data_IF_847384816792
#
_entry.id   IF_847384816792
#
_cell.length_a   1.000
_cell.length_b   1.000
_cell.length_c   1.000
_cell.angle_alpha   90.00
_cell.angle_beta   90.00
_cell.angle_gamma   90.00
#
_symmetry.space_group_name_H-M   'P 1'
#
loop_
_entity.id
_entity.type
_entity.pdbx_description
1 polymer ?
#
# COMPACT_ATOMS: atom_id res chain seq x y z
N UNK A 1 -42.34 -1.37 9.15
CA UNK A 1 -41.21 -1.02 10.30
C UNK A 1 -41.42 -0.89 11.24
N UNK A 2 -42.45 0.55 11.53
CA UNK A 2 -42.57 1.10 12.94
C UNK A 2 -43.51 -0.16 13.82
N UNK A 3 -44.80 -0.58 13.08
CA UNK A 3 -45.30 -1.73 13.66
C UNK A 3 -44.81 -2.81 14.00
N UNK A 4 -43.91 -2.97 13.73
CA UNK A 4 -42.95 -4.72 13.78
C UNK A 4 -42.17 -4.31 14.76
N UNK A 5 -41.73 -3.13 14.97
CA UNK A 5 -40.96 -2.54 16.50
C UNK A 5 -41.59 -2.37 17.73
N UNK A 6 -43.20 -2.09 17.62
CA UNK A 6 -43.89 -1.81 18.61
C UNK A 6 -44.12 -3.45 19.25
N UNK A 7 -44.42 -4.29 17.85
CA UNK A 7 -44.52 -5.64 18.59
C UNK A 7 -43.17 -6.61 19.14
N UNK A 8 -42.37 -6.66 18.80
CA UNK A 8 -41.40 -6.78 19.49
C UNK A 8 -40.89 -5.94 20.80
N UNK A 9 -41.31 -4.42 20.76
CA UNK A 9 -40.53 -4.36 22.71
C UNK A 9 -42.17 -5.24 23.42
N UNK A 10 -43.37 -5.58 22.38
CA UNK A 10 -44.66 -5.39 23.30
C UNK A 10 -44.73 -6.79 23.51
N UNK A 11 -44.20 -7.94 22.67
CA UNK A 11 -44.23 -9.51 22.48
C UNK A 11 -42.79 -10.23 22.60
N UNK A 12 -41.31 -9.02 23.00
CA UNK A 12 -40.77 -9.89 23.94
C UNK A 12 -40.39 -10.01 25.03
N UNK A 13 -40.25 -11.43 25.03
CA UNK A 13 -39.59 -12.05 26.84
C UNK A 13 -38.81 -11.29 26.80
N UNK A 14 -38.08 -11.31 28.54
CA UNK A 14 -37.18 -10.35 28.85
C UNK A 14 -35.81 -11.44 28.76
N UNK A 15 -35.79 -12.63 28.67
CA UNK A 15 -34.36 -13.34 28.15
C UNK A 15 -34.53 -13.65 26.81
N UNK A 16 -34.79 -13.10 25.33
CA UNK A 16 -34.95 -13.79 23.61
C UNK A 16 -33.55 -13.14 23.49
N UNK A 17 -33.89 -13.83 21.89
CA UNK A 17 -32.63 -13.58 21.17
C UNK A 17 -33.42 -13.37 20.24
N UNK A 18 -32.75 -12.18 19.67
CA UNK A 18 -33.31 -11.02 18.13
C UNK A 18 -32.48 -11.66 17.01
N UNK A 19 -33.28 -11.94 16.10
CA UNK A 19 -32.46 -11.77 14.82
C UNK A 19 -32.89 -10.72 14.17
N UNK A 20 -31.62 -10.09 13.37
CA UNK A 20 -32.01 -8.67 12.88
C UNK A 20 -31.56 -8.54 11.31
N UNK A 21 -32.06 -8.74 10.29
CA UNK A 21 -31.11 -8.88 8.90
C UNK A 21 -31.68 -7.25 8.18
N UNK A 22 -30.73 -6.73 7.87
CA UNK A 22 -30.67 -5.39 7.03
C UNK A 22 -31.02 -4.12 8.56
N UNK A 23 -30.98 -4.19 9.46
CA UNK A 23 -31.56 -3.27 10.55
C UNK A 23 -31.41 -1.85 9.90
N UNK A 24 -30.32 -1.26 9.33
CA UNK A 24 -30.32 0.19 8.31
C UNK A 24 -31.34 -0.06 7.29
N UNK A 25 -32.10 -1.25 6.90
CA UNK A 25 -32.49 -0.84 5.37
C UNK A 25 -33.79 0.15 5.41
N UNK A 26 -33.41 1.30 4.79
CA UNK A 26 -34.68 2.51 4.71
C UNK A 26 -34.56 3.55 5.15
N UNK A 27 -33.65 3.56 6.06
CA UNK A 27 -33.03 4.65 7.05
C UNK A 27 -32.18 4.93 6.39
N UNK A 28 -32.24 6.55 7.35
CA UNK A 28 -30.43 6.68 7.09
C UNK A 28 -29.84 6.21 8.69
N UNK A 29 -28.45 6.84 8.71
CA UNK A 29 -27.37 5.52 8.91
C UNK A 29 -27.29 5.72 10.54
N UNK A 30 -27.93 7.60 10.82
CA UNK A 30 -27.76 8.30 12.66
C UNK A 30 -29.53 7.80 13.28
N UNK A 31 -30.39 7.74 12.13
CA UNK A 31 -31.51 7.34 12.53
C UNK A 31 -31.69 5.88 13.03
N UNK A 32 -30.94 5.05 11.68
CA UNK A 32 -30.83 3.98 12.34
C UNK A 32 -29.79 3.04 13.45
N UNK A 33 -28.64 3.56 13.90
CA UNK A 33 -28.06 3.20 14.71
C UNK A 33 -28.69 4.11 16.25
N UNK A 34 -29.43 5.21 15.97
CA UNK A 34 -30.06 5.59 17.59
C UNK A 34 -31.18 5.02 17.56
N UNK A 35 -32.21 4.17 16.94
CA UNK A 35 -33.36 3.65 17.06
C UNK A 35 -32.76 2.35 17.18
N UNK A 36 -32.00 1.64 16.94
CA UNK A 36 -31.50 0.13 17.36
C UNK A 36 -30.86 0.26 18.70
N UNK A 37 -29.86 1.08 19.18
CA UNK A 37 -29.46 1.81 20.67
C UNK A 37 -30.93 2.02 21.57
N UNK A 38 -31.86 2.54 21.15
CA UNK A 38 -32.44 2.49 22.03
C UNK A 38 -33.53 1.46 22.47
N UNK A 39 -33.60 0.88 21.55
CA UNK A 39 -34.40 -0.40 21.33
C UNK A 39 -33.49 -1.67 22.68
N UNK A 40 -32.58 -1.97 22.10
CA UNK A 40 -31.17 -2.51 22.87
C UNK A 40 -31.28 -1.65 24.78
N UNK A 41 -31.39 -0.68 25.18
CA UNK A 41 -31.73 0.06 26.27
C UNK A 41 -33.04 -0.50 27.06
N UNK A 42 -33.68 -0.66 25.91
CA UNK A 42 -35.13 -1.08 26.59
C UNK A 42 -35.60 -2.44 26.33
N UNK A 43 -34.64 -3.55 26.16
CA UNK A 43 -34.39 -4.60 26.64
C UNK A 43 -33.13 -5.28 27.10
N UNK A 44 -32.58 -4.77 27.75
CA UNK A 44 -31.23 -5.52 28.43
C UNK A 44 -30.76 -6.30 28.84
N UNK A 45 -31.76 -7.69 28.66
CA UNK A 45 -31.77 -9.05 28.83
C UNK A 45 -31.71 -9.96 28.05
N UNK A 46 -32.14 -8.88 26.60
CA UNK A 46 -32.08 -9.52 25.35
C UNK A 46 -30.72 -9.56 24.91
N UNK A 47 -30.24 -10.83 23.86
CA UNK A 47 -29.36 -11.02 22.99
C UNK A 47 -29.91 -10.48 21.65
N UNK A 48 -29.52 -9.26 20.53
CA UNK A 48 -29.22 -9.08 19.50
C UNK A 48 -28.33 -9.42 19.07
N UNK A 49 -28.70 -10.36 17.34
CA UNK A 49 -27.94 -10.66 16.23
C UNK A 49 -28.63 -9.86 15.24
N UNK A 50 -27.13 -9.25 14.48
CA UNK A 50 -27.56 -8.18 13.37
C UNK A 50 -26.60 -8.85 12.19
N UNK A 51 -27.47 -9.10 11.47
CA UNK A 51 -26.67 -8.86 9.45
C UNK A 51 -27.13 -7.99 8.96
N UNK A 52 -25.87 -6.99 8.84
CA UNK A 52 -25.62 -5.75 7.83
C UNK A 52 -24.59 -5.90 7.36
N UNK A 53 -24.69 -4.59 6.06
CA UNK A 53 -23.05 -4.64 5.19
C UNK A 53 -23.18 -3.33 5.74
N UNK A 54 -23.77 -2.36 6.28
CA UNK A 54 -22.97 -1.15 6.82
C UNK A 54 -21.99 -1.21 8.34
N UNK A 55 -20.96 -0.83 7.92
CA UNK A 55 -19.54 -0.44 8.50
C UNK A 55 -19.72 0.56 9.67
N UNK A 56 -20.98 1.21 9.43
CA UNK A 56 -21.26 2.19 10.36
C UNK A 56 -22.40 1.83 11.47
N UNK A 57 -22.77 1.03 11.29
CA UNK A 57 -24.15 0.22 12.25
C UNK A 57 -23.41 -1.16 12.95
N UNK A 58 -22.57 -1.82 12.49
CA UNK A 58 -21.55 -2.38 13.00
C UNK A 58 -20.54 -2.08 14.10
N UNK A 59 -20.35 -0.29 13.69
CA UNK A 59 -19.27 0.17 15.07
C UNK A 59 -20.37 0.69 15.91
N UNK A 60 -21.31 0.33 16.31
CA UNK A 60 -21.69 1.43 17.09
C UNK A 60 -21.15 1.21 18.39
N UNK A 61 -21.26 1.81 19.52
CA UNK A 61 -20.60 1.24 20.85
C UNK A 61 -21.13 0.66 21.61
N UNK A 62 -22.53 -0.16 21.09
CA UNK A 62 -23.37 -1.28 22.16
C UNK A 62 -22.87 -2.42 21.28
N UNK A 63 -22.45 -2.67 19.98
CA UNK A 63 -21.58 -3.92 19.70
C UNK A 63 -21.19 -4.69 20.56
N UNK A 64 -21.02 -5.70 20.92
CA UNK A 64 -20.21 -6.31 21.80
C UNK A 64 -19.06 -7.39 21.51
N UNK A 65 -19.39 -7.58 20.02
CA UNK A 65 -18.71 -9.12 19.14
C UNK A 65 -19.30 -8.78 17.89
N UNK A 66 -18.24 -8.96 17.04
CA UNK A 66 -18.44 -8.54 15.22
C UNK A 66 -17.45 -9.59 14.95
N UNK A 67 -18.36 -10.40 13.83
CA UNK A 67 -18.37 -11.59 13.05
C UNK A 67 -18.40 -10.99 11.76
N UNK A 68 -17.19 -11.38 11.17
CA UNK A 68 -17.04 -10.91 9.69
C UNK A 68 -17.27 -12.28 8.83
N UNK A 69 -18.35 -12.66 7.79
CA UNK A 69 -18.48 -13.54 6.90
C UNK A 69 -17.81 -13.28 6.04
N UNK A 70 -17.19 -14.38 5.07
CA UNK A 70 -16.56 -14.27 4.06
C UNK A 70 -17.70 -15.25 2.68
N UNK A 71 -16.95 -14.79 1.58
CA UNK A 71 -17.78 -16.00 0.80
C UNK A 71 -17.19 -17.43 0.48
N UNK A 72 -16.48 -17.71 1.38
CA UNK A 72 -15.92 -19.12 1.96
C UNK A 72 -16.65 -19.28 3.13
N UNK A 73 -17.22 -20.49 3.46
CA UNK A 73 -18.12 -21.16 4.58
C UNK A 73 -17.46 -21.53 5.29
N UNK A 74 -16.21 -21.73 5.50
CA UNK A 74 -15.03 -22.07 6.43
C UNK A 74 -14.35 -20.76 7.17
N UNK A 75 -14.35 -19.60 6.98
CA UNK A 75 -13.72 -18.51 7.31
C UNK A 75 -14.61 -17.30 8.25
N UNK A 76 -15.39 -17.68 9.54
CA UNK A 76 -15.72 -16.41 10.25
C UNK A 76 -15.14 -16.01 10.99
N UNK A 77 -14.93 -14.84 11.25
CA UNK A 77 -13.21 -13.90 11.81
C UNK A 77 -14.20 -12.96 12.76
N UNK A 78 -13.89 -13.97 14.38
CA UNK A 78 -14.03 -12.73 15.05
C UNK A 78 -13.30 -11.14 15.26
N UNK A 79 -13.67 -9.97 14.93
CA UNK A 79 -12.82 -9.43 15.32
C UNK A 79 -12.54 -8.94 17.01
N UNK A 80 -11.71 -8.92 17.74
CA UNK A 80 -11.12 -8.20 19.02
C UNK A 80 -10.86 -7.18 19.23
N UNK A 81 -11.03 -6.56 20.80
CA UNK A 81 -10.01 -5.22 20.69
C UNK A 81 -10.63 -4.24 20.23
N UNK A 82 -11.40 -3.73 19.35
CA UNK A 82 -11.95 -2.99 18.25
C UNK A 82 -12.14 -1.74 19.30
N UNK A 83 -11.89 -1.85 20.45
CA UNK A 83 -12.32 -0.71 21.49
C UNK A 83 -10.54 0.03 22.10
N UNK A 84 -9.68 -0.92 21.21
CA UNK A 84 -8.24 -0.34 21.45
C UNK A 84 -8.10 0.53 20.67
N UNK A 85 -9.20 0.92 19.25
CA UNK A 85 -8.41 1.79 17.85
C UNK A 85 -9.19 3.07 18.30
N UNK A 86 -9.22 4.05 17.59
CA UNK A 86 -9.63 4.77 16.81
C UNK A 86 -10.89 4.55 16.08
N UNK A 87 -12.14 4.95 16.53
CA UNK A 87 -13.07 5.00 15.24
C UNK A 87 -12.72 5.02 14.20
N UNK A 88 -11.78 6.12 13.52
CA UNK A 88 -11.45 6.30 12.52
C UNK A 88 -10.23 5.57 11.66
N UNK A 89 -9.61 4.57 12.85
CA UNK A 89 -8.89 3.57 12.45
C UNK A 89 -9.82 2.11 12.32
N UNK A 90 -10.86 2.05 13.17
CA UNK A 90 -11.61 0.89 13.53
C UNK A 90 -12.69 1.29 11.82
N UNK A 91 -12.91 2.17 11.49
CA UNK A 91 -13.57 2.29 10.23
C UNK A 91 -13.29 1.65 9.20
N UNK A 92 -11.77 2.77 8.99
CA UNK A 92 -10.39 2.38 7.68
C UNK A 92 -10.36 0.75 7.71
N UNK A 93 -10.46 -0.06 8.95
CA UNK A 93 -10.62 -1.52 9.12
C UNK A 93 -11.65 -2.04 8.24
N UNK A 94 -13.07 -1.45 8.81
CA UNK A 94 -14.05 -2.32 8.28
C UNK A 94 -14.36 -2.18 7.09
N UNK A 95 -13.85 -0.90 6.68
CA UNK A 95 -14.77 -0.03 5.15
C UNK A 95 -13.94 -1.18 4.30
N UNK A 96 -12.75 -1.87 4.09
CA UNK A 96 -11.66 -2.71 3.62
C UNK A 96 -11.73 -3.96 4.20
N UNK A 97 -12.07 -4.33 5.32
CA UNK A 97 -12.40 -5.78 5.99
C UNK A 97 -12.78 -7.10 5.12
N UNK A 98 -13.89 -6.75 4.30
CA UNK A 98 -14.53 -7.50 4.12
C UNK A 98 -13.66 -8.75 2.40
N UNK A 99 -12.82 -7.85 1.89
CA UNK A 99 -11.75 -8.42 1.28
C UNK A 99 -10.42 -8.48 1.81
N UNK A 100 -10.18 -8.22 2.84
CA UNK A 100 -9.02 -8.23 3.48
C UNK A 100 -9.32 -9.87 4.76
N UNK A 101 -10.31 -9.41 4.83
CA UNK A 101 -10.60 -10.86 6.42
C UNK A 101 -10.98 -11.97 5.56
N UNK A 102 -11.78 -12.36 4.56
CA UNK A 102 -11.51 -13.48 3.80
C UNK A 102 -10.30 -14.18 3.23
N UNK A 103 -9.33 -13.59 3.80
CA UNK A 103 -7.92 -14.04 3.05
C UNK A 103 -6.60 -13.96 4.23
N UNK A 104 -6.47 -14.63 4.65
CA UNK A 104 -5.49 -14.57 5.85
C UNK A 104 -4.23 -13.74 5.34
N UNK A 105 -3.90 -13.42 4.39
CA UNK A 105 -2.98 -13.23 3.26
C UNK A 105 -3.44 -11.52 2.50
N UNK A 106 -3.57 -10.46 2.86
CA UNK A 106 -3.89 -9.44 2.01
C UNK A 106 -2.77 -8.51 1.80
N UNK A 107 -2.78 -8.40 0.75
CA UNK A 107 -1.59 -6.88 -0.05
C UNK A 107 -2.35 -5.64 0.03
N UNK A 108 -2.05 -4.81 0.51
CA UNK A 108 -2.31 -3.41 0.54
C UNK A 108 -1.82 -2.69 -1.21
N UNK A 109 -2.53 -2.06 -1.69
CA UNK A 109 -1.81 -1.91 -2.68
C UNK A 109 -2.25 0.03 -3.05
N UNK A 110 -1.60 1.19 -3.92
CA UNK A 110 -1.66 1.96 -4.23
C UNK A 110 -3.45 1.92 -5.32
N UNK A 111 -4.12 2.77 -5.46
CA UNK A 111 -5.35 2.93 -6.45
C UNK A 111 -6.83 2.64 -5.78
N UNK A 112 -7.58 2.48 -6.59
CA UNK A 112 -8.89 1.74 -6.76
C UNK A 112 -9.06 0.63 -7.23
N UNK A 113 -10.49 0.40 -6.69
CA UNK A 113 -10.72 -1.47 -7.58
C UNK A 113 -10.94 -1.30 -8.83
N UNK A 114 -11.11 -0.73 -9.76
CA UNK A 114 -10.90 -0.27 -11.37
C UNK A 114 -9.79 0.48 -11.73
N UNK A 115 -9.18 0.82 -10.78
CA UNK A 115 -7.78 1.17 -10.74
C UNK A 115 -6.74 0.45 -11.99
N UNK A 116 -5.66 0.57 -12.31
CA UNK A 116 -4.85 0.13 -13.27
C UNK A 116 -3.95 -0.82 -12.16
N UNK A 117 -3.94 -0.19 -11.00
CA UNK A 117 -3.25 -1.23 -9.89
C UNK A 117 -4.36 -2.64 -9.65
N UNK A 118 -5.22 -1.83 -9.44
CA UNK A 118 -6.52 -3.08 -9.30
C UNK A 118 -6.47 -4.35 -9.97
N UNK A 119 -6.34 -3.65 -11.72
CA UNK A 119 -6.50 -4.96 -12.41
C UNK A 119 -5.01 -5.54 -12.68
N UNK A 120 -3.86 -4.95 -12.42
CA UNK A 120 -2.13 -5.36 -12.31
C UNK A 120 -2.01 -6.23 -11.16
N UNK A 121 -2.33 -5.70 -10.06
CA UNK A 121 -2.07 -6.92 -9.05
C UNK A 121 -3.35 -8.19 -9.10
N UNK A 122 -4.50 -8.09 -9.35
CA UNK A 122 -5.19 -9.10 -9.68
C UNK A 122 -4.75 -10.22 -10.69
N UNK A 123 -3.84 -9.62 -11.53
CA UNK A 123 -3.19 -10.28 -12.86
C UNK A 123 -2.28 -11.39 -12.10
N UNK A 124 -1.36 -10.35 -11.57
CA UNK A 124 0.24 -10.97 -10.91
C UNK A 124 -0.14 -12.16 -9.84
N UNK A 125 -1.60 -12.01 -8.79
CA UNK A 125 -1.68 -12.59 -7.91
C UNK A 125 -2.80 -13.74 -7.81
N UNK A 126 -3.40 -13.90 -9.12
CA UNK A 126 -4.51 -14.64 -10.09
C UNK A 126 -4.30 -16.16 -9.34
N UNK A 127 -2.96 -16.76 -9.18
CA UNK A 127 -3.34 -17.81 -8.85
C UNK A 127 -2.36 -18.07 -6.97
N UNK A 128 -2.40 -16.84 -6.30
CA UNK A 128 -2.24 -16.72 -5.06
C UNK A 128 -3.43 -16.40 -4.47
N UNK A 129 -3.32 -17.23 -2.75
CA UNK A 129 -4.75 -17.25 -2.40
C UNK A 129 -4.43 -15.61 -1.39
N UNK A 130 -3.86 -14.60 -2.15
CA UNK A 130 -3.80 -13.08 -1.65
C UNK A 130 -4.53 -12.41 -2.59
N UNK A 131 -5.09 -11.58 -2.04
CA UNK A 131 -6.31 -10.40 -2.47
C UNK A 131 -5.82 -9.34 -2.66
N UNK A 132 -5.23 -7.94 -3.26
CA UNK A 132 -4.87 -6.96 -3.24
C UNK A 132 -6.46 -5.77 -3.10
N UNK A 133 -6.34 -5.18 -1.96
CA UNK A 133 -6.77 -3.85 -1.77
C UNK A 133 -6.13 -2.73 -1.99
N UNK A 134 -6.97 -2.30 -2.66
CA UNK A 134 -6.88 -0.95 -2.87
C UNK A 134 -6.98 0.03 -2.05
N UNK A 135 -6.11 0.90 -1.42
CA UNK A 135 -6.59 2.22 -0.52
C UNK A 135 -5.93 3.92 -0.42
N UNK A 136 -6.31 3.57 -1.57
CA UNK A 136 -5.99 5.39 -2.21
C UNK A 136 -4.53 5.73 -2.79
N UNK A 137 -3.78 6.49 -1.40
CA UNK A 137 -2.35 6.80 -1.98
C UNK A 137 -1.59 6.33 -1.13
N UNK A 138 -0.34 6.26 -1.36
CA UNK A 138 1.18 5.48 -1.05
C UNK A 138 1.31 6.01 0.90
N UNK A 139 0.43 7.48 1.00
CA UNK A 139 0.57 7.44 2.48
C UNK A 139 -0.44 6.96 3.04
N UNK A 140 -1.62 6.02 2.31
CA UNK A 140 -2.41 5.67 3.17
C UNK A 140 -2.01 4.53 2.84
N UNK A 141 -1.74 3.50 2.39
CA UNK A 141 -1.23 2.65 2.33
C UNK A 141 0.20 2.36 3.45
N UNK A 142 0.97 3.43 3.81
CA UNK A 142 2.14 3.42 4.58
C UNK A 142 1.63 3.45 5.97
N UNK A 143 0.19 4.27 6.42
CA UNK A 143 -0.36 4.41 7.60
C UNK A 143 -0.87 3.23 7.59
N UNK A 144 -1.47 2.44 6.72
CA UNK A 144 -2.40 1.30 7.47
C UNK A 144 -1.60 -0.01 7.24
N UNK A 145 -0.18 -0.31 6.57
CA UNK A 145 1.05 -1.08 7.05
C UNK A 145 1.80 -1.08 7.81
N UNK A 146 2.38 0.38 8.62
CA UNK A 146 2.84 0.66 9.69
C UNK A 146 1.78 0.71 11.40
N UNK A 147 0.84 0.39 11.05
CA UNK A 147 -0.45 0.30 12.05
C UNK A 147 -0.56 -1.60 12.05
N UNK A 148 0.20 -2.45 11.83
CA UNK A 148 0.18 -3.93 11.69
C UNK A 148 0.63 -4.59 13.07
N UNK A 149 1.23 -3.86 13.93
CA UNK A 149 1.19 -3.80 15.59
C UNK A 149 0.02 -3.79 16.05
N UNK A 150 -0.61 -2.75 15.93
CA UNK A 150 -2.71 -2.91 16.33
C UNK A 150 -3.23 -3.87 15.75
N UNK A 151 -2.97 -4.03 14.27
CA UNK A 151 -4.01 -5.06 13.35
C UNK A 151 -4.01 -6.42 13.81
N UNK A 152 -2.59 -6.68 13.88
CA UNK A 152 -2.60 -8.26 14.23
C UNK A 152 -3.19 -8.35 15.76
N UNK A 153 -3.48 -7.35 16.73
CA UNK A 153 -4.11 -7.25 18.17
C UNK A 153 -5.74 -8.01 17.58
N UNK A 154 -6.61 -7.30 16.75
CA UNK A 154 -7.62 -7.40 16.69
C UNK A 154 -8.00 -8.48 16.07
N UNK A 155 -6.88 -8.79 14.95
CA UNK A 155 -7.25 -10.10 14.04
C UNK A 155 -5.67 -10.60 13.47
N UNK A 156 -5.17 -11.50 14.87
CA UNK A 156 -4.06 -12.32 14.47
C UNK A 156 -4.01 -13.10 13.29
N UNK A 157 -4.67 -12.97 12.86
CA UNK A 157 -4.83 -14.34 11.38
C UNK A 157 -4.78 -13.83 10.40
N UNK A 158 -5.10 -12.29 10.53
CA UNK A 158 -4.62 -11.52 9.23
C UNK A 158 -2.93 -10.74 8.77
N UNK A 159 -2.50 -11.01 7.80
CA UNK A 159 -1.04 -10.60 7.54
C UNK A 159 -1.41 -9.28 6.19
N UNK A 160 -1.18 -8.24 6.73
CA UNK A 160 -1.46 -6.99 5.88
C UNK A 160 0.23 -6.72 5.85
N UNK A 161 0.11 -6.87 4.53
CA UNK A 161 1.62 -5.79 3.94
C UNK A 161 1.20 -5.28 2.82
N UNK A 162 1.69 -3.83 2.86
CA UNK A 162 1.13 -2.60 2.04
C UNK A 162 3.08 -2.61 1.02
N UNK A 163 2.43 -2.45 -0.08
CA UNK A 163 3.24 -2.15 -1.52
C UNK A 163 3.08 -0.59 -1.92
N UNK A 164 4.20 -0.25 -2.21
CA UNK A 164 4.20 1.44 -3.07
C UNK A 164 4.54 1.56 -3.69
N UNK A 165 4.74 2.06 -5.03
CA UNK A 165 5.48 2.72 -6.17
C UNK A 165 6.70 3.61 -5.60
N UNK A 166 7.79 2.99 -6.66
CA UNK A 166 9.07 3.81 -6.13
C UNK A 166 9.07 5.16 -6.28
N UNK A 167 8.52 5.91 -7.34
CA UNK A 167 8.71 6.94 -7.49
C UNK A 167 10.36 7.34 -7.40
N UNK A 168 10.73 8.18 -7.35
CA UNK A 168 12.27 8.96 -7.27
C UNK A 168 12.83 8.41 -5.83
N UNK A 169 11.83 7.43 -5.06
CA UNK A 169 12.54 7.67 -3.64
C UNK A 169 14.09 6.96 -3.70
N UNK A 170 15.08 7.60 -2.92
CA UNK A 170 16.56 7.35 -2.93
C UNK A 170 16.69 6.07 -2.07
N UNK A 171 17.48 4.95 -2.60
CA UNK A 171 17.93 4.05 -2.37
C UNK A 171 18.00 3.94 -0.86
N UNK A 172 18.30 4.85 -0.19
CA UNK A 172 18.16 4.75 1.58
C UNK A 172 16.82 5.11 1.62
N UNK A 173 15.96 6.02 1.44
CA UNK A 173 14.50 5.82 1.69
C UNK A 173 13.82 4.81 1.41
N UNK A 174 13.90 3.75 0.48
CA UNK A 174 13.91 2.11 0.37
C UNK A 174 13.53 1.87 1.32
N UNK A 175 15.09 1.85 1.16
CA UNK A 175 15.66 0.92 2.81
C UNK A 175 14.46 1.35 4.12
N UNK A 176 15.09 2.50 4.74
CA UNK A 176 14.30 2.87 5.98
C UNK A 176 12.41 2.56 5.22
N UNK A 177 12.24 2.13 4.06
CA UNK A 177 10.35 1.90 4.03
C UNK A 177 10.50 0.61 3.77
N UNK A 178 11.22 0.25 3.82
CA UNK A 178 11.14 -1.98 3.78
C UNK A 178 11.65 -2.19 5.20
N UNK A 179 12.36 -1.18 5.62
CA UNK A 179 12.75 -1.81 7.51
C UNK A 179 11.40 -1.78 8.29
N UNK A 180 10.58 -0.52 7.78
CA UNK A 180 9.14 -0.84 8.43
C UNK A 180 8.02 -1.62 7.94
N UNK A 181 8.66 -2.64 7.03
CA UNK A 181 7.49 -3.76 7.00
C UNK A 181 6.83 -3.27 5.71
N UNK A 182 7.16 -2.47 4.98
CA UNK A 182 6.66 -1.53 3.59
C UNK A 182 7.56 -2.65 2.37
N UNK A 183 6.59 -2.87 1.31
CA UNK A 183 7.49 -3.75 -0.07
C UNK A 183 7.23 -2.29 -0.89
N UNK A 184 8.79 -1.75 -1.46
CA UNK A 184 8.51 -1.04 -2.34
C UNK A 184 9.21 -1.67 -3.88
N UNK A 185 8.32 -1.47 -5.00
CA UNK A 185 8.64 -1.82 -6.57
C UNK A 185 9.78 -1.59 -7.10
N UNK A 186 10.02 -2.44 -7.72
CA UNK A 186 11.57 -2.35 -8.46
C UNK A 186 11.57 -1.85 -8.97
N UNK A 187 10.73 -1.33 -9.85
CA UNK A 187 10.72 -0.43 -10.96
C UNK A 187 10.23 0.81 -10.64
N UNK A 188 9.84 2.01 -11.03
CA UNK A 188 9.21 3.56 -10.34
C UNK A 188 7.98 3.15 -10.22
N UNK A 189 7.30 2.67 -11.07
CA UNK A 189 5.44 2.51 -10.81
C UNK A 189 5.20 0.99 -11.22
N UNK A 190 4.04 0.70 -10.65
CA UNK A 190 3.43 -0.41 -11.62
C UNK A 190 3.57 -0.65 -12.81
N UNK A 191 2.97 0.18 -13.54
CA UNK A 191 2.79 0.77 -15.06
C UNK A 191 4.03 0.07 -16.01
N UNK A 192 5.33 0.55 -14.93
CA UNK A 192 6.55 -0.26 -15.91
C UNK A 192 6.71 -1.35 -15.96
N UNK A 193 5.94 -2.01 -15.17
CA UNK A 193 6.28 -3.46 -15.35
C UNK A 193 5.62 -3.72 -16.76
N UNK A 194 4.48 -3.13 -16.90
CA UNK A 194 3.61 -3.52 -18.92
C UNK A 194 4.64 -2.34 -19.54
N UNK A 195 5.37 -1.89 -19.77
CA UNK A 195 6.43 -1.47 -20.51
C UNK A 195 7.92 -1.87 -21.00
N UNK A 196 7.85 -2.91 -20.93
CA UNK A 196 8.81 -4.27 -21.45
C UNK A 196 8.44 -4.33 -22.42
N UNK A 197 9.66 -4.06 -23.43
CA UNK A 197 9.48 -4.10 -24.78
C UNK A 197 9.10 -5.74 -25.54
N UNK A 198 9.69 -6.49 -24.73
CA UNK A 198 8.99 -8.05 -25.25
C UNK A 198 7.56 -8.17 -24.73
N UNK A 199 7.26 -7.67 -23.59
CA UNK A 199 5.53 -7.71 -23.53
C UNK A 199 4.56 -7.00 -24.12
N UNK A 200 5.11 -5.91 -24.95
CA UNK A 200 4.26 -4.90 -25.41
C UNK A 200 4.18 -5.54 -27.00
N UNK A 201 5.38 -6.00 -27.75
CA UNK A 201 5.70 -6.75 -29.20
C UNK A 201 4.63 -8.22 -28.52
N UNK A 202 4.50 -9.08 -27.63
CA UNK A 202 3.85 -10.03 -27.39
C UNK A 202 2.43 -10.25 -27.28
N UNK A 203 2.59 -9.08 -26.46
CA UNK A 203 0.59 -8.18 -26.21
C UNK A 203 0.35 -8.40 -28.36
N UNK A 204 0.83 -7.37 -28.60
CA UNK A 204 0.87 -7.14 -29.94
C UNK A 204 0.03 -8.01 -30.91
N UNK A 205 0.80 -8.71 -30.79
CA UNK A 205 0.87 -10.30 -31.76
C UNK A 205 -0.55 -11.08 -31.29
N UNK A 206 -1.09 -11.20 -29.82
CA UNK A 206 -2.06 -11.62 -29.24
C UNK A 206 -3.22 -10.72 -29.88
N UNK A 207 -3.19 -9.51 -29.93
CA UNK A 207 -4.72 -8.78 -30.03
C UNK A 207 -4.79 -8.70 -31.76
N UNK A 208 -3.69 -9.11 -32.62
CA UNK A 208 -4.33 -9.15 -33.86
C UNK A 208 -5.20 -7.80 -34.37
N UNK A 209 -4.83 -6.95 -34.02
CA UNK A 209 -6.09 -5.34 -34.29
C UNK A 209 -5.18 -5.00 -35.43
N UNK A 210 -4.09 -4.91 -35.23
CA UNK A 210 -3.03 -4.00 -36.09
C UNK A 210 -2.58 -4.89 -37.75
N UNK A 211 -2.78 -3.95 -38.23
CA UNK A 211 -2.15 -4.74 -39.92
C UNK A 211 -0.65 -4.73 -39.93
N UNK A 212 -0.07 -3.88 -38.77
CA UNK A 212 1.40 -3.71 -38.75
C UNK A 212 1.87 -3.82 -37.59
N UNK A 213 2.02 -4.54 -36.67
CA UNK A 213 2.21 -4.46 -35.37
C UNK A 213 3.61 -3.89 -34.90
N UNK A 214 3.71 -3.39 -34.14
CA UNK A 214 5.58 -2.63 -33.64
C UNK A 214 6.51 -3.70 -34.22
N UNK A 215 7.30 -3.75 -33.92
CA UNK A 215 8.27 -4.61 -33.17
C UNK A 215 9.10 -4.09 -32.22
N UNK A 216 9.50 -5.18 -31.56
CA UNK A 216 10.36 -5.15 -29.94
C UNK A 216 11.48 -4.05 -30.28
N UNK A 217 12.20 -3.84 -31.57
CA UNK A 217 13.12 -2.73 -31.28
C UNK A 217 12.53 -0.98 -31.67
N UNK A 218 11.18 -1.30 -32.03
CA UNK A 218 10.42 0.25 -32.47
C UNK A 218 9.78 0.42 -30.84
N UNK A 219 9.67 -0.53 -29.79
CA UNK A 219 9.30 -0.16 -28.53
C UNK A 219 10.37 0.49 -27.78
N UNK A 220 11.65 -0.07 -27.91
CA UNK A 220 12.37 -0.31 -27.48
C UNK A 220 13.37 0.98 -27.73
N UNK A 221 12.92 1.84 -28.94
CA UNK A 221 13.08 3.53 -29.07
C UNK A 221 12.35 3.64 -28.90
N UNK A 222 11.28 3.86 -28.87
CA UNK A 222 9.99 4.74 -28.19
C UNK A 222 10.48 4.97 -26.30
N UNK A 223 10.99 3.89 -25.82
CA UNK A 223 10.97 3.93 -24.56
C UNK A 223 12.38 5.19 -24.15
N UNK A 224 13.58 5.12 -25.30
CA UNK A 224 14.96 5.70 -25.05
C UNK A 224 14.73 7.35 -25.64
N UNK A 225 13.44 7.56 -26.76
CA UNK A 225 13.31 9.03 -26.90
C UNK A 225 12.20 9.40 -25.99
N UNK A 226 11.81 8.95 -24.98
CA UNK A 226 10.97 9.46 -23.73
C UNK A 226 11.60 9.14 -22.77
N UNK A 227 13.09 8.75 -22.51
CA UNK A 227 13.74 8.67 -21.72
C UNK A 227 14.86 9.95 -21.99
N UNK A 228 14.83 9.94 -23.29
CA UNK A 228 15.99 11.59 -23.43
C UNK A 228 14.72 12.66 -23.15
N UNK A 229 13.39 12.71 -23.62
CA UNK A 229 12.62 13.73 -23.44
C UNK A 229 12.07 14.19 -22.06
N UNK A 230 12.39 13.24 -21.33
CA UNK A 230 11.88 13.29 -19.57
C UNK A 230 13.45 13.37 -18.87
N UNK A 231 14.69 13.75 -19.84
CA UNK A 231 15.73 13.52 -19.25
C UNK A 231 16.29 14.05 -17.33
N UNK A 232 16.00 15.91 -17.61
CA UNK A 232 16.11 16.82 -17.32
C UNK A 232 15.14 16.78 -15.94
N UNK A 233 13.92 16.39 -16.27
CA UNK A 233 12.63 16.02 -15.18
C UNK A 233 12.95 14.96 -14.03
N UNK A 234 13.61 13.85 -15.01
CA UNK A 234 13.75 12.43 -13.88
C UNK A 234 14.94 12.89 -13.07
N UNK A 235 16.34 13.81 -13.90
CA UNK A 235 17.13 14.01 -13.18
C UNK A 235 17.02 14.99 -11.42
N UNK A 236 16.23 16.27 -12.19
CA UNK A 236 15.90 17.36 -11.18
C UNK A 236 15.12 16.75 -10.12
N UNK A 237 14.02 15.89 -10.27
CA UNK A 237 12.88 15.15 -9.60
C UNK A 237 14.20 14.01 -8.55
N UNK A 238 14.61 13.27 -9.19
CA UNK A 238 15.33 12.77 -7.86
C UNK A 238 16.81 13.03 -7.25
N UNK A 239 17.10 13.94 -7.92
CA UNK A 239 17.95 15.11 -6.93
C UNK A 239 17.43 15.83 -5.77
N UNK A 240 16.22 15.78 -6.25
CA UNK A 240 15.38 16.81 -4.86
C UNK A 240 14.88 15.68 -4.29
N UNK A 241 14.77 14.32 -4.44
CA UNK A 241 14.04 13.20 -3.53
C UNK A 241 15.55 12.59 -2.79
N UNK A 242 16.79 12.95 -3.14
CA UNK A 242 18.03 12.47 -2.70
C UNK A 242 18.02 13.81 -1.85
N UNK A 243 18.21 14.90 -2.22
CA UNK A 243 18.33 16.15 -1.32
C UNK A 243 17.02 16.56 -0.74
N UNK A 244 16.83 15.46 0.68
CA UNK A 244 15.21 15.79 1.23
C UNK A 244 15.49 15.68 2.42
N UNK A 245 15.14 16.85 2.89
CA UNK A 245 15.76 17.19 4.61
C UNK A 245 14.97 17.71 5.43
N UNK A 246 14.09 16.95 6.13
CA UNK A 246 12.80 17.36 7.06
C UNK A 246 13.37 18.16 8.22
N UNK A 247 13.46 19.65 7.93
CA UNK A 247 13.64 20.20 9.26
C UNK A 247 12.64 20.85 10.23
N UNK A 248 12.38 19.77 11.16
CA UNK A 248 11.52 20.26 12.21
C UNK A 248 12.18 20.61 13.77
N UNK A 249 12.00 22.25 14.55
CA UNK A 249 12.82 22.18 15.40
C UNK A 249 11.67 21.56 16.35
N UNK A 250 12.85 20.37 17.28
CA UNK A 250 11.61 19.67 18.43
C UNK A 250 12.95 19.37 19.57
N UNK A 251 12.05 19.93 20.84
CA UNK A 251 12.92 19.57 22.26
C UNK A 251 12.84 18.29 22.69
N UNK A 252 13.48 16.75 22.38
CA UNK A 252 12.85 15.69 22.62
C UNK A 252 12.40 15.47 24.03
N UNK A 253 11.80 14.14 24.13
CA UNK A 253 11.20 14.16 25.93
C UNK A 253 11.62 14.01 26.86
N UNK A 254 13.30 13.79 26.74
CA UNK A 254 13.90 13.14 27.28
C UNK A 254 14.94 14.21 27.73
N UNK A 255 14.96 16.03 26.93
CA UNK A 255 15.48 17.02 27.38
C UNK A 255 14.73 17.52 27.74
N UNK A 256 13.17 17.67 27.72
CA UNK A 256 11.90 18.37 28.19
C UNK A 256 11.86 17.95 29.77
N UNK A 257 12.43 16.72 29.86
CA UNK A 257 12.36 16.64 31.30
C UNK A 257 13.03 17.26 32.28
N UNK A 258 14.48 17.90 31.53
CA UNK A 258 15.08 18.46 32.62
C UNK A 258 15.42 19.90 32.33
N UNK A 259 14.27 20.47 31.97
CA UNK A 259 13.94 21.82 31.44
C UNK A 259 13.38 22.03 33.04
N UNK A 260 13.90 22.94 33.70
CA UNK A 260 13.49 23.52 34.45
C UNK A 260 12.90 25.41 34.37
N UNK A 261 13.30 26.04 33.52
CA UNK A 261 12.86 27.33 33.73
C UNK A 261 12.18 27.07 31.81
N UNK A 262 11.92 28.48 31.27
CA UNK A 262 11.47 28.72 30.55
C UNK A 262 13.06 29.27 29.57
N UNK A 263 13.48 29.59 30.11
CA UNK A 263 14.73 30.24 29.53
C UNK A 263 15.86 29.02 29.42
N UNK A 264 15.51 27.74 30.05
CA UNK A 264 16.02 26.28 29.67
C UNK A 264 15.11 26.17 28.77
N UNK A 265 14.25 25.77 28.38
CA UNK A 265 13.40 25.61 27.17
C UNK A 265 13.80 26.30 25.68
N UNK A 266 13.67 27.84 26.11
CA UNK A 266 14.53 28.65 24.79
C UNK A 266 15.62 28.49 24.15
N UNK A 267 16.62 28.04 25.24
CA UNK A 267 17.78 27.41 24.76
C UNK A 267 17.93 25.98 24.18
N UNK A 268 17.07 25.20 24.91
CA UNK A 268 17.44 23.87 23.78
C UNK A 268 16.24 24.03 22.53
N UNK A 269 15.45 24.87 22.49
CA UNK A 269 15.14 24.99 21.04
C UNK A 269 15.61 25.65 20.32
N UNK A 270 17.00 26.73 20.46
CA UNK A 270 17.63 27.58 19.83
C UNK A 270 18.81 26.56 19.74
N UNK A 271 19.16 25.92 20.59
CA UNK A 271 20.41 24.52 20.40
C UNK A 271 19.95 24.06 19.29
N UNK A 272 18.68 23.34 19.28
CA UNK A 272 18.34 22.79 18.12
C UNK A 272 18.25 23.21 16.90
N UNK A 273 17.73 24.18 16.63
CA UNK A 273 17.16 25.26 15.70
C UNK A 273 19.15 25.29 15.23
N UNK A 274 19.74 25.54 15.85
CA UNK A 274 21.36 25.74 15.52
C UNK A 274 21.91 24.38 14.50
N UNK A 275 21.50 23.19 15.62
CA UNK A 275 22.25 22.00 15.07
C UNK A 275 21.84 21.34 13.71
N UNK A 276 19.94 21.44 13.55
CA UNK A 276 19.43 21.72 12.25
C UNK A 276 20.16 22.30 11.12
N UNK A 277 20.41 23.65 11.29
CA UNK A 277 20.78 24.48 10.54
C UNK A 277 21.77 24.13 10.05
N UNK A 278 23.21 23.82 10.98
CA UNK A 278 24.40 23.25 10.69
C UNK A 278 24.13 21.87 9.63
N UNK A 279 23.80 20.91 10.05
CA UNK A 279 23.51 19.80 9.01
C UNK A 279 22.86 20.01 7.67
N UNK A 280 21.71 20.85 7.75
CA UNK A 280 21.34 21.45 6.27
C UNK A 280 22.54 22.40 5.64
N UNK A 281 23.32 23.06 5.83
CA UNK A 281 24.51 23.42 5.36
C UNK A 281 25.43 22.14 4.68
N UNK A 282 25.86 21.22 5.69
CA UNK A 282 26.54 20.63 4.69
C UNK A 282 25.59 19.57 3.77
N UNK A 283 24.39 19.61 4.02
CA UNK A 283 23.38 18.43 2.62
C UNK A 283 23.43 19.19 1.82
N UNK A 284 22.92 20.82 1.94
CA UNK A 284 22.73 21.45 0.97
C UNK A 284 23.83 22.79 0.06
N UNK A 285 25.39 22.25 0.45
CA UNK A 285 26.06 23.29 -0.29
C UNK A 285 26.22 22.88 -1.93
N UNK A 286 26.73 23.83 -2.18
CA UNK A 286 26.56 23.79 -3.82
C UNK A 286 27.61 22.50 -4.18
N UNK A 287 28.68 22.00 -3.74
CA UNK A 287 29.48 20.86 -4.48
C UNK A 287 28.23 19.49 -3.79
N UNK A 288 27.49 19.67 -2.96
CA UNK A 288 26.98 18.46 -2.88
C UNK A 288 25.54 18.54 -3.91
N UNK A 289 25.08 19.72 -4.00
CA UNK A 289 23.89 19.58 -5.02
C UNK A 289 24.56 19.53 -6.53
N UNK A 290 25.76 19.97 -6.92
CA UNK A 290 26.18 19.30 -7.94
C UNK A 290 27.21 17.97 -8.25
N UNK A 291 27.24 17.15 -7.00
CA UNK A 291 27.81 15.85 -6.94
C UNK A 291 26.27 15.38 -7.28
N UNK A 292 25.38 15.60 -6.60
CA UNK A 292 23.92 14.56 -6.72
C UNK A 292 23.29 14.55 -8.22
N UNK A 293 23.72 15.95 -8.86
CA UNK A 293 23.23 16.11 -10.57
C UNK A 293 24.33 15.42 -11.24
N UNK A 294 25.35 15.69 -11.06
CA UNK A 294 26.69 14.92 -11.64
C UNK A 294 25.93 13.01 -11.81
N UNK A 295 25.75 12.66 -10.70
CA UNK A 295 25.66 11.44 -10.25
C UNK A 295 24.59 10.65 -10.56
N UNK A 296 23.12 11.36 -11.21
CA UNK A 296 21.82 10.78 -11.38
C UNK A 296 22.18 11.54 -13.07
N UNK A 297 23.27 12.18 -13.66
CA UNK A 297 23.85 12.48 -15.03
C UNK A 297 24.30 11.19 -15.56
N UNK A 298 24.93 11.17 -15.07
CA UNK A 298 26.31 9.92 -14.84
C UNK A 298 25.51 8.68 -15.11
N UNK A 299 24.58 8.28 -14.18
CA UNK A 299 23.65 6.89 -13.99
C UNK A 299 22.88 7.22 -16.21
N UNK A 300 22.31 8.44 -16.12
CA UNK A 300 21.01 8.10 -16.76
C UNK A 300 21.50 8.04 -18.86
N UNK A 301 23.33 8.71 -18.55
CA UNK A 301 23.99 8.76 -19.65
C UNK A 301 24.65 6.94 -19.72
N UNK A 302 25.17 6.09 -18.73
CA UNK A 302 25.79 5.27 -18.74
C UNK A 302 24.25 3.97 -19.41
N UNK A 303 22.89 4.08 -18.73
CA UNK A 303 21.84 3.77 -19.27
C UNK A 303 21.60 3.93 -20.94
N UNK A 304 21.86 5.27 -21.24
CA UNK A 304 21.77 5.53 -22.98
C UNK A 304 22.59 4.58 -23.76
N UNK A 305 23.24 4.93 -22.99
CA UNK A 305 24.76 4.01 -23.86
C UNK A 305 24.79 2.65 -23.72
N UNK A 306 24.54 1.93 -22.72
CA UNK A 306 24.43 0.84 -22.81
C UNK A 306 22.83 0.34 -23.43
N UNK A 307 21.59 0.88 -23.45
CA UNK A 307 20.55 0.57 -24.22
C UNK A 307 19.99 -0.08 -23.70
N UNK A 308 20.13 0.35 -21.78
CA UNK A 308 19.64 -0.96 -20.78
C UNK A 308 18.07 -0.56 -20.46
N UNK A 309 17.59 -1.33 -21.00
CA UNK A 309 16.06 -1.22 -21.16
C UNK A 309 15.22 -1.27 -19.47
N UNK A 310 15.77 -2.28 -18.66
CA UNK A 310 15.37 -2.77 -17.66
C UNK A 310 15.72 -1.84 -16.40
N UNK A 311 17.20 -1.27 -16.14
CA UNK A 311 17.63 -0.15 -15.48
C UNK A 311 16.95 1.26 -16.45
N UNK A 312 16.26 1.48 -17.37
CA UNK A 312 15.51 2.50 -17.77
C UNK A 312 13.96 2.82 -17.25
N UNK A 313 13.35 1.32 -17.15
CA UNK A 313 12.06 1.77 -16.40
C UNK A 313 11.74 1.43 -15.20
N UNK A 314 13.24 1.43 -14.38
CA UNK A 314 13.42 2.12 -12.65
C UNK A 314 13.19 3.24 -12.95
N UNK A 315 13.67 4.06 -13.75
CA UNK A 315 13.91 5.38 -13.40
C UNK A 315 12.48 6.45 -13.60
N UNK A 316 11.49 6.00 -15.14
CA UNK A 316 11.02 6.97 -15.76
C UNK A 316 9.65 6.45 -15.08
N UNK A 317 8.66 7.54 -15.50
CA UNK A 317 7.41 7.48 -14.85
C UNK A 317 6.68 6.93 -16.38
N UNK A 318 6.24 5.51 -15.80
CA UNK A 318 5.21 4.61 -16.13
C UNK A 318 4.12 4.87 -16.49
N UNK A 319 3.11 5.55 -16.40
CA UNK A 319 2.07 6.10 -16.46
C UNK A 319 1.61 6.94 -17.96
N UNK A 320 2.58 7.99 -18.09
CA UNK A 320 2.57 8.44 -19.46
C UNK A 320 2.93 7.60 -20.38
N UNK A 321 4.37 6.89 -20.32
CA UNK A 321 5.01 5.74 -21.17
C UNK A 321 3.60 5.25 -21.86
N UNK A 322 2.92 3.97 -20.56
CA UNK A 322 2.16 3.25 -21.03
C UNK A 322 0.95 3.79 -22.06
N UNK A 323 0.61 5.07 -21.34
CA UNK A 323 -0.49 5.69 -22.09
C UNK A 323 0.05 6.07 -24.25
N UNK A 324 1.38 6.43 -23.88
CA UNK A 324 1.62 6.37 -25.65
C UNK A 324 1.74 4.80 -25.92
N UNK A 325 2.25 3.41 -25.44
CA UNK A 325 2.24 2.26 -26.06
C UNK A 325 0.49 2.18 -25.71
N UNK A 326 0.06 2.61 -24.89
CA UNK A 326 -1.88 1.81 -25.15
C UNK A 326 -2.23 2.43 -26.70
N UNK A 327 -2.15 3.72 -27.03
CA UNK A 327 -2.03 4.65 -28.21
C UNK A 327 -1.62 3.54 -29.40
N UNK A 328 -0.27 3.30 -29.27
CA UNK A 328 0.30 2.55 -30.77
C UNK A 328 0.02 1.61 -30.73
N UNK A 329 -0.57 0.56 -29.73
CA UNK A 329 -1.23 -1.12 -29.79
C UNK A 329 -2.67 -0.70 -29.96
N UNK A 330 -3.59 0.71 -30.68
CA UNK A 330 -4.76 0.91 -31.13
C UNK A 330 -5.74 0.71 -29.36
N UNK A 331 -5.36 0.31 -28.43
CA UNK A 331 -6.50 1.05 -27.51
C UNK A 331 -6.62 2.07 -26.62
N UNK A 332 -7.49 2.34 -25.91
CA UNK A 332 -8.20 3.61 -25.13
C UNK A 332 -7.54 4.08 -24.22
N UNK A 333 -7.59 3.22 -23.32
CA UNK A 333 -5.95 3.85 -22.12
C UNK A 333 -5.27 2.90 -21.77
N UNK A 334 -4.77 2.94 -20.40
CA UNK A 334 -4.02 2.18 -19.54
C UNK A 334 -4.85 0.90 -18.93
N UNK A 335 -5.65 0.86 -18.72
CA UNK A 335 -6.38 0.40 -18.00
C UNK A 335 -6.88 -0.77 -19.08
N UNK A 336 -6.94 -0.88 -19.91
CA UNK A 336 -7.61 -1.42 -21.13
C UNK A 336 -6.63 -2.11 -21.71
N UNK A 337 -5.04 -1.52 -21.77
CA UNK A 337 -3.78 -2.50 -21.91
C UNK A 337 -3.47 -3.33 -20.51
N UNK A 338 -4.06 -3.06 -19.18
CA UNK A 338 -4.01 -4.08 -18.28
C UNK A 338 -4.64 -5.27 -18.58
N UNK A 339 -6.21 -4.72 -19.05
CA UNK A 339 -6.91 -6.04 -18.77
C UNK A 339 -6.75 -6.78 -20.26
N UNK A 340 -6.36 -6.46 -21.72
CA UNK A 340 -5.48 -7.24 -22.66
C UNK A 340 -4.40 -7.77 -22.02
N UNK A 341 -3.21 -7.51 -21.50
CA UNK A 341 -2.28 -8.03 -20.57
C UNK A 341 -2.68 -9.11 -20.19
N UNK A 342 -3.67 -8.86 -19.03
CA UNK A 342 -4.14 -10.00 -17.93
C UNK A 342 -4.86 -11.12 -18.86
N UNK A 343 -5.64 -11.20 -19.60
CA UNK A 343 -6.41 -11.77 -20.63
C UNK A 343 -5.30 -12.51 -21.81
N UNK A 344 -4.11 -12.32 -22.03
CA UNK A 344 -3.84 -12.78 -23.09
C UNK A 344 -2.05 -13.02 -22.63
N UNK A 345 -1.69 -12.72 -21.67
CA UNK A 345 -0.87 -12.81 -21.20
C UNK A 345 -0.30 -14.04 -20.08
N UNK A 346 0.73 -14.48 -19.75
CA UNK A 346 0.82 -15.67 -18.43
C UNK A 346 1.97 -14.52 -17.95
N UNK A 347 1.78 -14.47 -16.32
CA UNK A 347 2.83 -13.96 -15.55
C UNK A 347 4.18 -14.50 -15.64
N UNK A 348 4.36 -16.21 -15.57
CA UNK A 348 5.86 -16.29 -15.80
C UNK A 348 6.63 -16.54 -16.95
N UNK A 349 5.94 -15.83 -18.63
CA UNK A 349 6.56 -15.32 -19.70
C UNK A 349 7.41 -14.41 -19.22
N UNK A 350 7.37 -13.66 -18.19
CA UNK A 350 7.88 -12.10 -18.27
C UNK A 350 8.91 -12.08 -16.93
N UNK A 351 10.13 -12.07 -17.13
CA UNK A 351 10.88 -12.20 -16.23
C UNK A 351 10.97 -11.60 -14.65
N UNK A 352 10.91 -10.27 -14.92
CA UNK A 352 10.86 -8.89 -13.80
C UNK A 352 8.93 -9.32 -13.32
N UNK A 353 8.32 -9.92 -13.77
CA UNK A 353 7.18 -9.77 -13.31
C UNK A 353 6.85 -11.16 -12.58
N UNK A 354 7.49 -12.13 -13.26
CA UNK A 354 7.77 -13.40 -12.27
C UNK A 354 8.23 -13.15 -11.06
N UNK A 355 9.68 -12.35 -11.13
CA UNK A 355 10.09 -12.51 -10.04
C UNK A 355 9.09 -11.37 -9.08
N UNK A 356 8.74 -10.16 -9.50
CA UNK A 356 7.39 -9.67 -8.96
C UNK A 356 6.76 -10.45 -7.80
N UNK A 357 6.22 -11.51 -8.64
CA UNK A 357 5.06 -12.37 -8.24
C UNK A 357 5.66 -13.39 -7.07
N UNK A 358 6.99 -13.77 -7.56
CA UNK A 358 7.72 -14.34 -6.24
C UNK A 358 7.99 -13.44 -4.80
N UNK A 359 8.89 -12.71 -5.40
CA UNK A 359 8.46 -11.71 -4.06
C UNK A 359 7.80 -11.57 -3.34
N UNK A 360 6.47 -10.98 -3.95
CA UNK A 360 5.01 -10.89 -3.16
C UNK A 360 4.59 -12.00 -2.31
N UNK A 361 4.52 -13.08 -3.17
CA UNK A 361 4.25 -14.75 -2.13
C UNK A 361 4.88 -14.98 -0.92
N UNK A 362 6.35 -14.61 -1.36
CA UNK A 362 7.27 -14.93 -0.25
C UNK A 362 6.98 -14.51 1.05
N UNK A 363 6.26 -12.79 0.50
CA UNK A 363 6.70 -12.00 1.76
C UNK A 363 5.41 -12.31 2.55
N UNK A 364 4.03 -12.61 1.82
CA UNK A 364 3.14 -12.62 2.53
C UNK A 364 2.80 -13.68 2.93
N UNK A 365 3.36 -14.81 1.98
CA UNK A 365 3.33 -16.20 3.00
C UNK A 365 3.95 -16.30 4.18
N UNK A 366 4.91 -15.53 4.84
CA UNK A 366 5.90 -15.54 5.73
C UNK A 366 6.23 -16.37 5.63
N UNK A 367 6.85 -17.01 4.40
CA UNK A 367 7.96 -18.04 3.86
C UNK A 367 9.40 -17.08 3.78
N UNK A 368 9.74 -16.56 4.81
CA UNK A 368 11.10 -15.80 4.33
C UNK A 368 12.04 -16.65 3.65
N UNK A 369 13.00 -15.98 2.49
CA UNK A 369 14.01 -16.99 1.61
C UNK A 369 15.04 -17.02 3.09
N UNK A 370 15.63 -18.12 3.06
CA UNK A 370 16.85 -18.28 4.07
C UNK A 370 18.22 -17.42 3.99
N UNK A 371 18.59 -16.90 3.02
CA UNK A 371 19.39 -15.95 2.26
C UNK A 371 19.84 -14.84 3.36
N UNK A 372 18.59 -14.21 3.86
CA UNK A 372 19.25 -12.86 5.10
C UNK A 372 19.33 -13.25 6.31
N UNK A 373 19.22 -14.21 6.84
CA UNK A 373 19.36 -14.46 7.95
C UNK A 373 20.06 -15.36 8.78
N UNK A 374 21.04 -15.69 7.50
CA UNK A 374 22.52 -16.38 7.79
C UNK A 374 23.85 -15.19 8.21
N UNK A 375 23.66 -13.86 7.45
CA UNK A 375 24.56 -12.84 7.73
C UNK A 375 24.71 -12.03 9.52
N UNK A 376 23.53 -12.28 10.05
CA UNK A 376 23.51 -11.58 11.39
C UNK A 376 23.70 -12.40 12.49
N UNK A 377 24.07 -13.52 12.31
CA UNK A 377 24.05 -14.82 13.42
C UNK A 377 25.62 -14.88 13.27
N UNK A 378 26.26 -14.91 11.76
CA UNK A 378 28.12 -15.26 12.32
C UNK A 378 28.96 -13.82 12.17
N UNK A 379 28.23 -13.18 12.62
CA UNK A 379 29.12 -11.79 13.32
C UNK A 379 29.05 -11.42 14.75
N UNK A 380 28.51 -12.33 15.50
CA UNK A 380 28.41 -12.64 16.99
C UNK A 380 28.85 -13.54 17.19
N UNK A 381 29.35 -14.59 16.35
CA UNK A 381 29.83 -15.70 17.32
C UNK A 381 31.99 -15.46 16.93
N UNK A 382 32.16 -14.55 16.72
CA UNK A 382 33.78 -14.17 16.26
C UNK A 382 34.67 -13.08 17.04
N UNK A 383 33.00 -12.97 18.18
CA UNK A 383 34.16 -11.88 18.64
C UNK A 383 34.16 -12.58 20.71
N UNK A 384 34.30 -13.78 21.28
CA UNK A 384 34.34 -14.10 22.35
C UNK A 384 35.25 -15.02 22.22
N UNK A 385 36.17 -15.58 21.64
CA UNK A 385 37.30 -16.00 21.98
C UNK A 385 38.53 -15.79 21.36
N UNK A 386 39.27 -14.60 22.45
CA UNK A 386 40.72 -14.55 22.94
C UNK A 386 40.61 -13.19 23.73
N UNK A 387 40.34 -13.44 24.83
CA UNK A 387 41.24 -12.85 26.13
C UNK A 387 41.30 -13.24 27.42
#
# INVERSE_FOLDING_TARGET
MFSILVDVIELTEEQSVLFVDEPELNLNPGLANRLWTSIESLLPLAVFIYATHSVNFALRETVQRLLVLSNNDESIQELAGLDELSFEDQKALLGNIPSLIAHKNALIVEGYDESFDGIFYRWILSELNVVPSPVGASEDVTAMATRHGKWARVSPEVRLTGIIDRDFKSDDAVQSLENKGLIVLGMHEAENYLCDPELLHALAGALGTLEKPLSRAEFEQELFDYLNENELEICAKRTNARLNLNIRPSVPSKTLKKVASYADLERAFIENVSSQMAHANTVFDEQSVKAALEDERTRLQAIKSGRDVHEALKLLPGKELLKRYAKSLGLTDTNSLARAVRKHLDVESFPAIAVLKTRLYSIVSGTSNPSATNQAQAANSVVTSDN
#
